data_IF_516044623219
#
_entry.id   IF_516044623219
#
_cell.length_a   1.000
_cell.length_b   1.000
_cell.length_c   1.000
_cell.angle_alpha   90.00
_cell.angle_beta   90.00
_cell.angle_gamma   90.00
#
_symmetry.space_group_name_H-M   'P 1'
#
loop_
_entity.id
_entity.type
_entity.pdbx_description
1 polymer ?
#
# COMPACT_ATOMS: atom_id res chain seq x y z
N UNK A 1 16.51 -21.28 41.11
CA UNK A 1 15.48 -20.80 39.63
C UNK A 1 14.52 -20.80 40.58
N UNK A 2 14.22 -19.14 40.29
CA UNK A 2 12.65 -18.31 40.54
C UNK A 2 12.16 -18.36 39.09
N UNK A 3 10.91 -18.79 39.47
CA UNK A 3 9.96 -18.12 37.82
C UNK A 3 8.96 -17.17 38.34
N UNK A 4 9.07 -16.20 37.50
CA UNK A 4 8.48 -14.72 37.83
C UNK A 4 7.30 -14.91 37.07
N UNK A 5 6.11 -15.14 37.37
CA UNK A 5 5.05 -14.66 36.98
C UNK A 5 4.64 -13.67 36.77
N UNK A 6 4.87 -13.06 35.54
CA UNK A 6 3.79 -11.41 35.11
C UNK A 6 2.62 -11.28 34.61
N UNK A 7 1.59 -11.06 35.91
CA UNK A 7 0.13 -11.19 35.21
C UNK A 7 0.27 -9.70 34.78
N UNK A 8 -0.47 -10.23 33.20
CA UNK A 8 -0.83 -8.84 32.30
C UNK A 8 -2.58 -8.81 32.89
N UNK A 9 -2.74 -7.59 33.08
CA UNK A 9 -4.01 -6.84 33.25
C UNK A 9 -5.25 -6.58 32.10
N UNK A 10 -5.69 -7.05 31.68
CA UNK A 10 -6.80 -6.81 30.19
C UNK A 10 -7.18 -5.21 31.23
N UNK A 11 -6.89 -3.67 30.07
CA UNK A 11 -7.91 -2.70 30.36
C UNK A 11 -9.10 -3.12 29.16
N UNK A 12 -10.39 -2.71 30.38
CA UNK A 12 -11.79 -2.71 30.04
C UNK A 12 -12.46 -1.91 28.76
N UNK A 13 -13.15 -3.21 27.81
CA UNK A 13 -14.44 -2.66 27.04
C UNK A 13 -15.20 -1.71 27.71
N UNK A 14 -15.23 -0.58 27.15
CA UNK A 14 -16.01 0.27 27.37
C UNK A 14 -17.41 0.27 25.99
N UNK A 15 -18.45 -0.37 26.07
CA UNK A 15 -19.41 -0.51 25.14
C UNK A 15 -19.92 0.69 24.98
N UNK A 16 -20.24 1.88 24.30
CA UNK A 16 -20.44 2.70 23.47
C UNK A 16 -22.11 2.58 23.13
N UNK A 17 -23.08 2.47 24.25
CA UNK A 17 -24.09 2.77 23.61
C UNK A 17 -25.25 4.14 22.68
N UNK A 18 -25.02 3.92 21.51
CA UNK A 18 -25.83 4.59 20.91
C UNK A 18 -27.37 4.73 20.83
N UNK A 19 -27.93 5.74 21.70
CA UNK A 19 -29.15 5.99 22.08
C UNK A 19 -29.94 6.57 20.59
N UNK A 20 -31.13 5.78 20.03
CA UNK A 20 -31.39 6.59 19.15
C UNK A 20 -32.91 6.85 19.63
N UNK A 21 -32.91 8.35 19.47
CA UNK A 21 -34.17 8.82 20.40
C UNK A 21 -35.08 9.59 18.81
N UNK A 22 -36.45 8.63 18.78
CA UNK A 22 -37.11 9.09 18.16
C UNK A 22 -38.36 10.27 18.59
N UNK A 23 -38.47 11.30 18.09
CA UNK A 23 -39.14 12.15 18.08
C UNK A 23 -39.60 12.19 16.82
N UNK A 24 -41.70 11.54 16.75
CA UNK A 24 -42.13 11.88 16.27
C UNK A 24 -42.87 13.00 16.19
N UNK A 25 -43.19 14.07 15.36
CA UNK A 25 -44.25 14.61 15.13
C UNK A 25 -45.26 14.60 13.88
N UNK A 26 -45.99 14.43 14.33
CA UNK A 26 -47.36 14.43 13.17
C UNK A 26 -47.34 15.92 12.96
N UNK A 27 -48.47 16.21 11.68
CA UNK A 27 -48.56 16.88 11.42
C UNK A 27 -49.70 16.31 9.59
N UNK A 28 -50.54 16.29 9.60
CA UNK A 28 -51.83 16.23 8.44
C UNK A 28 -52.84 17.42 8.26
N UNK A 29 -53.49 17.92 7.26
CA UNK A 29 -53.77 17.49 6.55
C UNK A 29 -54.06 18.77 5.11
N UNK A 30 -54.09 18.78 3.84
CA UNK A 30 -55.07 19.32 3.46
C UNK A 30 -54.88 19.81 1.75
N UNK A 31 -54.88 18.86 1.12
CA UNK A 31 -55.62 19.90 -0.29
C UNK A 31 -54.72 20.45 -1.67
N UNK A 32 -55.17 20.31 -2.47
CA UNK A 32 -55.83 20.00 -3.93
C UNK A 32 -54.94 19.44 -4.72
N UNK A 33 -55.13 18.74 -5.57
CA UNK A 33 -55.55 18.59 -6.96
C UNK A 33 -54.88 19.71 -7.91
N UNK A 34 -54.40 19.20 -9.07
CA UNK A 34 -54.25 19.30 -10.60
C UNK A 34 -53.56 18.53 -11.29
N UNK A 35 -53.62 18.40 -11.97
CA UNK A 35 -53.76 18.20 -13.37
C UNK A 35 -51.66 17.47 -14.15
N UNK A 36 -51.87 16.57 -14.37
CA UNK A 36 -51.21 15.41 -15.46
C UNK A 36 -50.44 16.67 -16.31
N UNK A 37 -48.99 16.44 -16.49
CA UNK A 37 -48.06 16.20 -17.24
C UNK A 37 -47.01 15.31 -17.76
N UNK A 38 -47.09 14.19 -18.68
CA UNK A 38 -45.91 13.33 -18.86
C UNK A 38 -45.05 13.64 -19.23
N UNK A 39 -43.82 12.99 -17.92
CA UNK A 39 -42.39 13.63 -19.04
C UNK A 39 -41.64 12.44 -18.45
N UNK A 40 -41.72 11.44 -19.59
CA UNK A 40 -40.73 10.09 -19.41
C UNK A 40 -39.32 10.36 -19.62
N UNK A 41 -38.46 10.63 -18.64
CA UNK A 41 -37.35 10.59 -18.53
C UNK A 41 -36.60 9.58 -18.36
N UNK A 42 -35.94 8.62 -18.89
CA UNK A 42 -34.88 7.51 -19.15
C UNK A 42 -34.03 8.19 -18.37
N UNK A 43 -34.24 8.10 -16.96
CA UNK A 43 -32.89 8.02 -15.72
C UNK A 43 -32.32 6.26 -16.02
N UNK A 44 -30.91 6.86 -16.98
CA UNK A 44 -30.39 5.51 -16.96
C UNK A 44 -29.24 5.44 -15.57
N UNK A 45 -30.12 4.65 -15.00
CA UNK A 45 -29.78 4.29 -13.43
C UNK A 45 -28.07 3.44 -13.92
N UNK A 46 -27.19 4.46 -13.68
CA UNK A 46 -26.32 3.44 -13.17
C UNK A 46 -25.88 2.43 -11.51
N UNK A 47 -26.04 1.55 -11.97
CA UNK A 47 -26.11 0.34 -10.57
C UNK A 47 -24.99 0.48 -10.39
N UNK A 48 -24.00 1.03 -9.45
CA UNK A 48 -22.85 0.81 -8.96
C UNK A 48 -23.11 -0.71 -8.33
N UNK A 49 -22.42 -1.89 -8.73
CA UNK A 49 -22.25 -3.39 -8.18
C UNK A 49 -21.09 -2.78 -6.98
N UNK A 50 -21.88 -2.72 -6.09
CA UNK A 50 -20.76 -2.75 -4.95
C UNK A 50 -19.65 -4.35 -4.86
N UNK A 51 -18.41 -4.52 -4.93
CA UNK A 51 -17.47 -5.80 -4.67
C UNK A 51 -16.84 -5.89 -6.20
N UNK A 52 -15.75 -5.41 -6.64
CA UNK A 52 -14.74 -5.40 -7.21
C UNK A 52 -13.80 -5.32 -6.17
N UNK A 53 -12.83 -5.99 -5.67
CA UNK A 53 -11.45 -6.10 -5.46
C UNK A 53 -10.96 -5.36 -5.99
N UNK A 54 -10.23 -3.92 -5.40
CA UNK A 54 -9.56 -2.98 -6.31
C UNK A 54 -8.45 -4.03 -6.54
N UNK A 55 -8.16 -4.67 -8.17
CA UNK A 55 -6.98 -4.36 -8.45
C UNK A 55 -5.94 -3.41 -8.38
N UNK A 56 -4.66 -3.45 -7.21
CA UNK A 56 -4.01 -2.26 -7.22
C UNK A 56 -3.85 -1.03 -8.28
N UNK A 57 -4.38 -0.19 -8.62
CA UNK A 57 -4.89 0.74 -9.74
C UNK A 57 -3.41 1.77 -9.59
N UNK A 58 -1.92 1.37 -10.41
CA UNK A 58 -1.67 2.25 -11.22
C UNK A 58 -1.89 3.84 -10.81
N UNK A 59 -2.43 4.60 -9.76
CA UNK A 59 -2.99 5.95 -10.75
C UNK A 59 -1.82 6.78 -10.90
N UNK A 60 -1.57 7.81 -11.76
CA UNK A 60 -1.01 8.71 -11.95
C UNK A 60 -0.10 9.69 -10.69
N UNK A 61 1.13 9.74 -10.78
CA UNK A 61 1.74 10.93 -9.87
C UNK A 61 1.66 12.13 -10.29
N UNK A 62 1.09 12.92 -9.54
CA UNK A 62 0.91 14.21 -10.29
C UNK A 62 1.36 15.77 -8.87
N UNK A 63 1.46 14.98 -7.63
CA UNK A 63 2.59 15.61 -6.61
C UNK A 63 3.85 15.34 -6.06
N UNK A 64 4.25 15.87 -4.69
CA UNK A 64 5.53 15.35 -4.12
C UNK A 64 6.19 14.26 -3.54
N UNK A 65 6.70 13.64 -3.95
CA UNK A 65 7.02 12.16 -3.66
C UNK A 65 6.86 12.31 -1.82
N UNK A 66 6.32 11.43 -1.29
CA UNK A 66 6.43 11.68 0.00
C UNK A 66 7.30 10.70 0.70
N UNK A 67 6.86 9.12 -0.16
CA UNK A 67 7.43 8.03 0.12
C UNK A 67 7.87 7.31 -0.51
N UNK A 68 8.80 6.42 -0.65
CA UNK A 68 9.47 5.25 -1.51
C UNK A 68 9.68 4.17 -0.81
N UNK A 69 8.82 2.63 -1.21
CA UNK A 69 9.09 1.83 -0.63
C UNK A 69 10.08 0.96 -1.55
N UNK A 70 10.99 0.33 -0.99
CA UNK A 70 11.67 -0.66 -1.75
C UNK A 70 11.77 -2.47 -0.92
N UNK A 71 10.76 -2.62 -1.43
CA UNK A 71 10.31 -4.20 -1.07
C UNK A 71 10.91 -5.24 -1.66
N UNK A 72 11.42 -6.29 -1.58
CA UNK A 72 12.15 -7.56 -1.87
C UNK A 72 10.96 -8.66 -1.14
N UNK A 73 10.69 -9.29 -2.25
CA UNK A 73 9.49 -10.15 -2.31
C UNK A 73 10.21 -11.20 -2.07
N UNK A 74 10.01 -12.47 -1.56
CA UNK A 74 10.22 -13.58 -0.91
C UNK A 74 9.82 -14.32 -1.82
N UNK A 75 9.35 -15.90 -1.66
CA UNK A 75 8.97 -17.23 -2.36
C UNK A 75 8.99 -18.25 -1.14
N UNK A 76 8.62 -18.73 -0.64
CA UNK A 76 8.88 -20.11 0.21
C UNK A 76 10.20 -21.08 -0.63
N UNK A 77 11.29 -21.48 0.19
CA UNK A 77 12.75 -22.08 -0.46
C UNK A 77 13.31 -21.24 -1.38
N UNK A 78 13.73 -19.92 -0.76
CA UNK A 78 14.40 -18.96 -1.93
C UNK A 78 15.94 -19.84 -2.39
N UNK A 79 16.30 -19.37 -3.30
CA UNK A 79 17.67 -19.67 -4.04
C UNK A 79 18.88 -18.59 -3.32
N UNK A 80 20.18 -19.34 -3.67
CA UNK A 80 20.93 -18.37 -3.35
C UNK A 80 20.98 -16.98 -3.63
N UNK A 81 20.60 -17.16 -5.02
CA UNK A 81 20.71 -15.25 -5.25
C UNK A 81 19.50 -14.75 -5.33
N UNK A 82 18.33 -15.59 -4.96
CA UNK A 82 17.10 -14.64 -4.36
C UNK A 82 17.53 -13.77 -3.27
N UNK A 83 18.40 -14.48 -2.31
CA UNK A 83 18.36 -14.01 -0.69
C UNK A 83 19.64 -12.73 -1.04
N UNK A 84 20.55 -13.10 -2.05
CA UNK A 84 21.77 -11.94 -2.07
C UNK A 84 21.19 -10.54 -2.53
N UNK A 85 20.03 -10.98 -3.59
CA UNK A 85 19.29 -9.90 -4.02
C UNK A 85 18.74 -8.97 -3.19
N UNK A 86 18.20 -9.38 -2.01
CA UNK A 86 17.82 -8.82 -0.87
C UNK A 86 18.36 -8.19 0.32
N UNK A 87 19.57 -8.85 0.81
CA UNK A 87 20.40 -8.93 1.08
C UNK A 87 21.48 -7.48 0.62
N UNK A 88 21.95 -7.55 -0.86
CA UNK A 88 22.21 -6.35 -1.31
C UNK A 88 21.41 -4.87 -1.28
N UNK A 89 19.89 -4.80 -1.21
CA UNK A 89 19.43 -4.24 -1.49
C UNK A 89 18.86 -3.98 -0.24
N UNK A 90 18.71 -4.57 1.02
CA UNK A 90 18.71 -4.21 2.53
C UNK A 90 20.52 -3.27 3.02
N UNK A 91 21.10 -3.94 2.68
CA UNK A 91 22.68 -3.39 2.85
C UNK A 91 22.61 -1.60 2.00
N UNK A 92 22.28 -1.75 0.98
CA UNK A 92 22.36 -0.40 -0.15
C UNK A 92 21.25 0.40 0.99
N UNK A 93 20.05 0.57 1.20
CA UNK A 93 19.13 1.46 1.97
C UNK A 93 19.63 1.44 3.59
N UNK A 94 20.30 1.21 4.16
CA UNK A 94 20.43 1.18 5.17
C UNK A 94 22.15 1.61 5.54
N UNK A 95 22.65 1.75 4.18
CA UNK A 95 23.97 2.42 4.28
C UNK A 95 23.83 3.83 3.85
N UNK A 96 22.84 3.97 2.69
CA UNK A 96 23.13 5.01 1.71
C UNK A 96 21.89 5.64 2.06
N UNK A 97 21.03 5.72 2.64
CA UNK A 97 19.61 6.19 3.04
C UNK A 97 18.81 6.08 4.81
N UNK A 98 19.91 6.17 5.38
CA UNK A 98 19.62 6.05 7.26
C UNK A 98 18.66 7.34 7.55
N UNK A 99 18.48 8.19 7.14
CA UNK A 99 18.26 9.70 7.53
C UNK A 99 16.55 9.05 6.83
N UNK A 100 16.75 8.98 5.48
CA UNK A 100 14.96 9.05 4.94
C UNK A 100 14.64 7.44 5.44
N UNK A 101 15.14 6.42 5.99
CA UNK A 101 14.59 5.65 6.30
C UNK A 101 14.21 5.83 7.91
N UNK A 102 14.66 6.92 9.03
CA UNK A 102 14.43 7.31 9.82
C UNK A 102 12.90 8.01 10.25
N UNK A 103 13.49 9.11 8.60
CA UNK A 103 11.83 9.95 8.74
C UNK A 103 10.46 9.07 7.90
N UNK A 104 10.91 7.63 7.66
CA UNK A 104 9.82 7.39 6.93
C UNK A 104 9.37 7.27 5.41
N UNK A 105 10.23 8.50 4.70
CA UNK A 105 10.54 8.83 3.58
C UNK A 105 11.08 7.86 2.60
N UNK A 106 11.65 6.96 2.96
CA UNK A 106 11.86 5.65 2.62
C UNK A 106 11.76 4.00 3.62
N UNK A 107 11.23 3.27 2.92
CA UNK A 107 10.51 2.26 3.48
C UNK A 107 11.15 1.25 2.74
N UNK A 108 11.78 0.07 3.78
CA UNK A 108 12.59 -1.14 2.78
C UNK A 108 11.28 -2.20 4.04
N UNK A 109 11.26 -3.32 3.25
CA UNK A 109 10.77 -4.57 3.58
C UNK A 109 11.00 -5.71 3.10
N UNK A 110 11.29 -7.32 3.82
CA UNK A 110 11.34 -8.11 3.16
C UNK A 110 9.79 -9.01 3.20
N UNK A 111 9.42 -9.22 2.52
CA UNK A 111 7.86 -9.94 2.17
C UNK A 111 7.83 -11.01 1.92
N UNK A 112 7.42 -12.33 2.39
CA UNK A 112 6.76 -13.73 1.64
C UNK A 112 5.42 -13.52 1.31
N UNK A 113 5.86 -13.85 0.16
CA UNK A 113 4.73 -13.92 -1.08
C UNK A 113 3.57 -14.86 -0.20
N UNK A 114 3.85 -15.86 0.05
CA UNK A 114 2.79 -16.76 1.12
C UNK A 114 2.30 -16.66 2.44
N UNK A 115 2.89 -15.07 3.05
CA UNK A 115 2.11 -14.96 4.44
C UNK A 115 0.73 -14.42 4.01
N UNK A 116 -0.34 -14.91 4.52
CA UNK A 116 -1.80 -14.68 4.57
C UNK A 116 -1.48 -12.93 5.09
N UNK A 117 -1.00 -12.79 6.11
CA UNK A 117 -1.36 -11.33 6.78
C UNK A 117 -0.61 -9.97 5.97
N UNK A 118 0.05 -10.57 4.79
CA UNK A 118 0.89 -9.63 3.79
C UNK A 118 -0.21 -9.52 2.22
N UNK A 119 -0.65 -10.38 2.10
CA UNK A 119 -1.53 -10.72 0.89
C UNK A 119 -2.23 -9.32 0.12
N UNK A 120 -2.32 -8.31 0.77
CA UNK A 120 -2.57 -6.94 0.07
C UNK A 120 -1.45 -6.20 -0.42
N UNK A 121 -0.36 -6.37 0.26
CA UNK A 121 0.54 -5.81 -0.54
C UNK A 121 1.15 -6.23 -1.28
N UNK A 122 1.12 -7.88 -1.09
CA UNK A 122 1.85 -8.69 -2.47
C UNK A 122 0.72 -8.82 -3.46
N UNK A 123 -1.03 -8.58 -3.71
CA UNK A 123 -1.81 -8.23 -4.16
C UNK A 123 -1.48 -6.61 -5.21
N UNK A 124 -0.84 -5.49 -4.27
CA UNK A 124 -0.96 -4.33 -4.94
C UNK A 124 0.44 -4.21 -5.40
N UNK A 125 1.31 -5.24 -5.23
CA UNK A 125 2.92 -4.68 -6.48
C UNK A 125 2.10 -6.13 -7.39
N UNK A 126 1.77 -7.24 -7.20
CA UNK A 126 1.51 -8.33 -8.18
C UNK A 126 2.41 -8.92 -8.14
N UNK A 127 3.10 -9.07 -6.98
CA UNK A 127 4.31 -9.95 -6.91
C UNK A 127 4.21 -11.40 -7.01
N UNK A 128 4.69 -12.09 -7.87
CA UNK A 128 4.74 -14.09 -8.28
C UNK A 128 5.83 -14.51 -7.68
N UNK A 129 6.73 -14.07 -7.38
CA UNK A 129 8.26 -14.43 -6.98
C UNK A 129 9.47 -13.70 -6.12
N UNK A 130 10.43 -14.18 -5.97
CA UNK A 130 11.40 -13.57 -5.38
C UNK A 130 11.69 -12.49 -6.54
N UNK A 131 11.27 -11.23 -6.26
CA UNK A 131 11.96 -9.83 -7.05
C UNK A 131 11.74 -8.47 -6.02
N UNK A 132 12.55 -7.64 -6.43
CA UNK A 132 12.72 -6.40 -5.66
C UNK A 132 11.99 -5.39 -6.63
N UNK A 133 10.88 -4.63 -5.78
CA UNK A 133 9.80 -3.59 -6.33
C UNK A 133 10.32 -2.50 -5.48
N UNK A 134 10.06 -1.10 -6.44
CA UNK A 134 9.82 0.10 -6.08
C UNK A 134 8.63 0.76 -5.97
N UNK A 135 7.95 1.34 -4.86
CA UNK A 135 6.79 1.68 -4.93
C UNK A 135 6.72 3.41 -4.96
N UNK A 136 6.42 4.12 -5.34
CA UNK A 136 6.37 5.68 -4.92
C UNK A 136 5.16 6.27 -4.68
N UNK A 137 4.93 6.92 -3.93
CA UNK A 137 3.90 7.68 -3.52
C UNK A 137 4.03 9.34 -3.45
N UNK A 138 2.98 9.75 -3.54
CA UNK A 138 2.55 11.45 -3.63
C UNK A 138 1.95 11.92 -2.53
N UNK A 139 1.93 13.23 -2.60
CA UNK A 139 1.10 13.98 -1.40
C UNK A 139 -0.81 13.91 -2.26
N UNK A 140 -0.62 13.59 -3.13
CA UNK A 140 -2.16 13.54 -4.19
C UNK A 140 -2.82 12.46 -4.06
N UNK A 141 -2.04 11.23 -3.11
CA UNK A 141 -2.89 9.68 -3.39
C UNK A 141 -2.09 8.95 -4.47
N UNK A 142 -1.33 9.81 -5.56
CA UNK A 142 -0.94 8.85 -6.60
C UNK A 142 0.12 7.99 -6.03
N UNK A 143 -0.13 6.69 -7.04
CA UNK A 143 0.98 5.23 -6.50
C UNK A 143 1.73 4.91 -7.66
N UNK A 144 2.82 4.75 -7.89
CA UNK A 144 3.78 4.12 -8.86
C UNK A 144 4.41 2.95 -8.41
N UNK A 145 4.47 1.86 -8.90
CA UNK A 145 5.56 0.98 -8.98
C UNK A 145 6.12 0.34 -10.30
N UNK A 146 7.43 -0.08 -9.85
CA UNK A 146 8.37 -0.72 -10.85
C UNK A 146 9.12 -1.98 -10.13
N UNK A 147 8.89 -3.23 -10.75
CA UNK A 147 9.81 -4.76 -10.81
C UNK A 147 11.26 -3.78 -11.18
N UNK A 148 12.11 -3.99 -10.60
CA UNK A 148 13.56 -4.20 -11.24
C UNK A 148 13.95 -5.30 -11.52
N UNK A 149 14.20 -5.73 -12.85
CA UNK A 149 14.49 -6.54 -13.15
C UNK A 149 16.16 -6.84 -13.08
N UNK A 150 16.92 -5.58 -13.46
CA UNK A 150 18.31 -4.80 -13.61
C UNK A 150 19.06 -5.42 -12.89
N UNK A 151 18.68 -5.53 -11.28
CA UNK A 151 19.53 -6.19 -10.07
C UNK A 151 19.80 -7.37 -10.38
N UNK A 152 19.10 -8.01 -11.11
CA UNK A 152 19.29 -9.66 -11.36
C UNK A 152 21.03 -9.64 -11.91
N UNK A 153 21.42 -9.05 -12.92
CA UNK A 153 22.42 -8.93 -13.58
C UNK A 153 23.60 -8.08 -12.83
N UNK A 154 23.01 -8.01 -11.65
CA UNK A 154 24.41 -7.33 -10.99
C UNK A 154 24.59 -7.95 -9.53
N UNK A 155 23.84 -9.12 -9.36
CA UNK A 155 24.34 -10.27 -8.27
C UNK A 155 25.75 -10.72 -7.98
N UNK A 156 26.88 -10.57 -8.92
CA UNK A 156 28.12 -10.63 -9.21
C UNK A 156 28.86 -9.64 -9.06
N UNK A 157 28.43 -8.21 -8.79
CA UNK A 157 29.13 -7.32 -8.33
C UNK A 157 28.38 -6.19 -7.49
N UNK A 158 28.68 -7.13 -6.31
CA UNK A 158 28.17 -6.42 -4.50
C UNK A 158 27.82 -4.38 -5.11
N UNK A 159 29.76 -3.60 -5.15
CA UNK A 159 29.23 -2.66 -5.32
C UNK A 159 28.65 -1.84 -6.72
N UNK A 160 28.81 -2.87 -7.88
CA UNK A 160 27.98 -2.09 -9.03
C UNK A 160 26.37 -2.32 -8.85
N UNK A 161 25.89 -2.96 -7.47
CA UNK A 161 24.92 -3.50 -7.07
C UNK A 161 24.24 -1.78 -6.26
N UNK A 162 24.96 -1.78 -5.21
CA UNK A 162 24.61 -1.27 -4.22
C UNK A 162 24.37 0.28 -4.93
N UNK A 163 25.67 0.49 -5.68
CA UNK A 163 25.66 2.35 -6.26
C UNK A 163 24.30 2.51 -7.61
N UNK A 164 24.03 0.88 -7.94
CA UNK A 164 22.94 1.47 -9.23
C UNK A 164 21.58 1.66 -8.38
N UNK A 165 21.28 0.59 -7.28
CA UNK A 165 20.39 0.61 -6.28
C UNK A 165 20.01 2.25 -5.56
N UNK A 166 21.18 2.68 -5.47
CA UNK A 166 21.27 3.92 -4.52
C UNK A 166 20.66 5.07 -5.80
N UNK A 167 21.18 5.04 -7.13
CA UNK A 167 20.85 5.89 -8.21
C UNK A 167 19.73 5.94 -8.08
N UNK A 168 19.04 4.60 -8.43
CA UNK A 168 17.44 4.52 -8.65
C UNK A 168 16.82 4.86 -7.68
N UNK A 169 16.91 4.70 -6.47
CA UNK A 169 16.21 5.11 -5.43
C UNK A 169 16.85 7.03 -4.71
N UNK A 170 17.41 7.09 -5.06
CA UNK A 170 17.94 8.68 -5.19
C UNK A 170 16.80 9.66 -6.41
N UNK A 171 16.91 8.76 -7.32
CA UNK A 171 15.37 8.88 -8.63
C UNK A 171 14.62 9.20 -8.41
N UNK A 172 13.86 8.43 -7.65
CA UNK A 172 12.57 8.38 -7.17
C UNK A 172 11.82 9.29 -5.74
N UNK A 173 12.94 8.95 -5.15
CA UNK A 173 12.93 10.32 -3.88
C UNK A 173 12.87 11.64 -3.96
N UNK A 174 13.42 11.69 -5.50
CA UNK A 174 13.46 12.86 -6.49
C UNK A 174 12.19 13.07 -7.34
N UNK A 175 11.60 12.30 -7.19
CA UNK A 175 10.47 12.20 -8.32
C UNK A 175 10.61 12.37 -9.93
N UNK A 176 12.29 11.73 -10.08
CA UNK A 176 12.22 11.38 -11.58
C UNK A 176 12.07 9.93 -11.80
N UNK A 177 11.24 9.70 -12.79
CA UNK A 177 11.27 8.62 -13.47
C UNK A 177 11.66 8.40 -14.50
N UNK A 178 12.62 9.22 -15.21
CA UNK A 178 13.23 9.21 -16.42
C UNK A 178 14.10 7.88 -16.52
N UNK A 179 13.83 6.88 -17.49
CA UNK A 179 14.72 5.75 -17.86
C UNK A 179 14.81 4.85 -19.33
#
# INVERSE_FOLDING_TARGET
MRRTNVSYSEPGRTQGQFSCSAAARKILPLVALSALLAFAALSAGCTTAPGGADAATVSPLNGTVTTVEVIHFTAPNQCYSCVVLGDYAEETVKTHFPEELGSGKLVFDHIDIADPERREIVERYGATGSSLWLGTYDDQGGFYKEEDTRVWYKLNDKPGYMQYLKTLIGMRLAGDFSQ
#
